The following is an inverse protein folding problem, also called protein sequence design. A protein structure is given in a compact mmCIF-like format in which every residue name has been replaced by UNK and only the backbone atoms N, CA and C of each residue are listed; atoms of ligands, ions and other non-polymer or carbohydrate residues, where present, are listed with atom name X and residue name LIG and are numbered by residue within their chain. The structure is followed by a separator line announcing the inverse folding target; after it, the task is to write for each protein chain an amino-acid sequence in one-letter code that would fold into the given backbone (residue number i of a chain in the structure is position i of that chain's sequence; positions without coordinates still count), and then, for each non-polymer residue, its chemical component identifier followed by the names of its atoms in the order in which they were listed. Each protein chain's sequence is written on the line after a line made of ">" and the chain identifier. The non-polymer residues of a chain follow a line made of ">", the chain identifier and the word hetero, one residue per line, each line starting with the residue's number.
data_IF_020683836868
#
_entry.id   IF_020683836868
#
_cell.length_a   1.000
_cell.length_b   1.000
_cell.length_c   1.000
_cell.angle_alpha   90.00
_cell.angle_beta   90.00
_cell.angle_gamma   90.00
#
_symmetry.space_group_name_H-M   'P 1'
#
loop_
_entity.id
_entity.type
_entity.pdbx_description
1 polymer ?
#
# COMPACT_ATOMS: atom_id res chain seq x y z
N UNK A 1 3.06 6.49 -21.23
CA UNK A 1 2.33 5.74 -20.04
C UNK A 1 1.49 4.42 -20.81
N UNK A 2 0.23 5.10 -21.44
CA UNK A 2 -0.29 3.98 -22.00
C UNK A 2 0.73 2.81 -23.13
N UNK A 3 1.85 2.96 -24.09
CA UNK A 3 2.48 2.27 -24.79
C UNK A 3 3.91 1.46 -23.55
N UNK A 4 3.84 1.48 -22.00
CA UNK A 4 4.82 0.85 -21.35
C UNK A 4 3.99 -0.38 -20.67
N UNK A 5 2.55 -1.02 -20.81
CA UNK A 5 2.40 -1.88 -19.82
C UNK A 5 1.76 -1.39 -18.66
N UNK A 6 2.19 -0.43 -18.34
CA UNK A 6 2.07 -0.03 -16.54
C UNK A 6 0.69 0.10 -16.35
N UNK A 7 -0.08 0.66 -17.08
CA UNK A 7 -1.44 0.01 -16.69
C UNK A 7 -2.17 -1.29 -16.97
N UNK A 8 -1.36 -1.82 -17.87
CA UNK A 8 -2.16 -3.78 -17.87
C UNK A 8 -1.67 -4.63 -16.47
N UNK A 9 -0.45 -3.94 -16.20
CA UNK A 9 0.32 -4.51 -14.97
C UNK A 9 -0.45 -3.86 -13.66
N UNK A 10 -0.87 -2.48 -13.39
CA UNK A 10 -1.42 -2.32 -11.91
C UNK A 10 -3.04 -2.86 -12.02
N UNK A 11 -3.80 -3.23 -13.19
CA UNK A 11 -5.00 -3.69 -13.58
C UNK A 11 -4.62 -4.79 -13.34
N UNK A 12 -3.32 -5.62 -13.65
CA UNK A 12 -3.51 -6.92 -13.45
C UNK A 12 -3.39 -7.66 -11.99
N UNK A 13 -2.29 -6.44 -11.41
CA UNK A 13 -1.94 -6.94 -10.03
C UNK A 13 -3.10 -6.97 -9.27
N UNK A 14 -4.10 -5.93 -9.16
CA UNK A 14 -5.53 -5.67 -8.35
C UNK A 14 -6.27 -7.13 -8.54
N UNK A 15 -6.44 -7.21 -9.85
CA UNK A 15 -7.14 -8.15 -10.12
C UNK A 15 -6.66 -9.33 -9.52
N UNK A 16 -5.44 -9.89 -9.59
CA UNK A 16 -4.81 -11.08 -9.49
C UNK A 16 -4.86 -11.13 -8.01
N UNK A 17 -4.93 -10.21 -7.41
CA UNK A 17 -4.78 -10.10 -5.54
C UNK A 17 -5.94 -10.69 -5.27
N UNK A 18 -7.17 -9.75 -5.83
CA UNK A 18 -8.70 -9.70 -5.31
C UNK A 18 -8.87 -11.16 -5.74
N UNK A 19 -8.75 -11.88 -7.30
CA UNK A 19 -8.96 -12.87 -7.06
C UNK A 19 -8.06 -14.31 -6.21
N UNK A 20 -7.03 -14.04 -5.65
CA UNK A 20 -5.76 -14.96 -5.50
C UNK A 20 -6.38 -14.97 -3.45
N UNK A 21 -6.68 -13.86 -3.03
CA UNK A 21 -7.42 -14.04 -1.82
C UNK A 21 -8.81 -13.99 -1.69
N UNK A 22 -9.83 -13.74 -2.34
CA UNK A 22 -10.94 -13.92 -2.43
C UNK A 22 -11.85 -15.23 -2.40
N UNK A 23 -11.25 -15.78 -3.82
CA UNK A 23 -11.87 -16.38 -4.32
C UNK A 23 -11.53 -17.75 -3.21
N UNK A 24 -10.54 -18.55 -2.95
CA UNK A 24 -10.29 -19.72 -2.29
C UNK A 24 -10.71 -19.27 -0.82
N UNK A 25 -10.80 -17.90 -0.05
CA UNK A 25 -10.90 -18.01 0.82
C UNK A 25 -12.51 -17.64 1.56
N UNK A 26 -12.85 -16.88 0.46
CA UNK A 26 -14.41 -16.46 0.63
C UNK A 26 -15.25 -17.73 1.87
N UNK A 27 -15.33 -18.90 1.15
CA UNK A 27 -16.37 -19.74 2.14
C UNK A 27 -15.35 -19.91 3.21
N UNK A 28 -14.51 -20.16 3.45
CA UNK A 28 -13.99 -20.58 4.85
C UNK A 28 -13.97 -19.29 5.56
N UNK A 29 -13.05 -17.97 5.43
CA UNK A 29 -13.25 -16.94 6.29
C UNK A 29 -14.64 -16.46 6.52
N UNK A 30 -15.83 -16.53 5.93
CA UNK A 30 -17.07 -15.91 5.88
C UNK A 30 -17.69 -16.90 7.23
N UNK A 31 -17.07 -18.35 7.80
CA UNK A 31 -17.21 -18.76 8.86
C UNK A 31 -16.43 -18.57 9.81
N UNK A 32 -15.16 -18.44 9.53
CA UNK A 32 -14.29 -17.67 10.92
C UNK A 32 -14.63 -16.27 10.92
N UNK A 33 -15.18 -15.48 10.34
CA UNK A 33 -15.41 -13.81 10.34
C UNK A 33 -16.76 -14.13 11.49
N UNK A 34 -17.90 -14.56 10.99
CA UNK A 34 -19.31 -14.95 11.76
C UNK A 34 -18.69 -15.28 13.03
N UNK A 35 -17.99 -15.90 13.55
CA UNK A 35 -17.67 -16.82 14.90
C UNK A 35 -16.88 -15.33 15.86
N UNK A 36 -16.22 -14.63 14.92
CA UNK A 36 -15.47 -13.45 15.97
C UNK A 36 -16.39 -12.43 16.54
N UNK A 37 -16.09 -11.52 18.00
CA UNK A 37 -16.79 -10.81 18.24
C UNK A 37 -17.18 -9.52 17.37
N UNK A 38 -18.46 -9.18 16.79
CA UNK A 38 -18.37 -8.23 16.17
C UNK A 38 -17.93 -8.39 15.25
N UNK A 39 -18.60 -9.37 14.22
CA UNK A 39 -18.31 -9.62 12.43
C UNK A 39 -18.25 -8.31 12.06
N UNK A 40 -17.82 -8.26 10.47
CA UNK A 40 -18.39 -7.36 9.67
C UNK A 40 -19.06 -8.26 8.56
N UNK A 41 -19.99 -7.80 8.08
CA UNK A 41 -21.15 -7.72 7.26
C UNK A 41 -20.97 -8.96 5.94
N UNK A 42 -19.07 -9.15 5.73
CA UNK A 42 -19.05 -9.87 4.58
C UNK A 42 -17.33 -10.01 4.56
N UNK A 43 -16.82 -10.90 4.24
CA UNK A 43 -15.65 -11.16 3.83
C UNK A 43 -15.00 -10.18 2.72
N UNK A 44 -15.59 -9.24 2.28
CA UNK A 44 -15.46 -8.86 0.97
C UNK A 44 -15.32 -7.14 1.50
N UNK A 45 -15.99 -6.89 2.74
CA UNK A 45 -15.70 -5.66 3.65
C UNK A 45 -14.42 -5.67 4.21
N UNK A 46 -14.21 -6.93 4.77
CA UNK A 46 -13.16 -7.29 5.85
C UNK A 46 -11.51 -7.54 4.86
N UNK A 47 -12.04 -7.73 4.21
CA UNK A 47 -10.32 -7.78 3.10
C UNK A 47 -10.43 -6.57 1.73
N UNK A 48 -11.03 -5.63 1.40
CA UNK A 48 -11.01 -4.74 0.59
C UNK A 48 -9.95 -3.60 0.71
N UNK A 49 -10.00 -3.20 2.24
CA UNK A 49 -9.12 -2.57 2.30
C UNK A 49 -7.48 -2.87 2.31
N UNK A 50 -7.18 -4.70 2.46
CA UNK A 50 -5.88 -4.92 2.39
C UNK A 50 -5.30 -5.09 0.68
N UNK A 51 -6.84 -5.69 -0.04
CA UNK A 51 -6.48 -5.38 -1.63
C UNK A 51 -5.94 -4.19 -2.43
N UNK A 52 -6.94 -2.84 -1.81
CA UNK A 52 -6.45 -1.74 -2.09
C UNK A 52 -4.81 -1.67 -1.35
N UNK A 53 -4.37 -1.82 -0.51
CA UNK A 53 -2.93 -1.72 0.26
C UNK A 53 -1.95 -2.30 -0.51
N UNK A 54 -2.14 -3.51 -1.27
CA UNK A 54 -1.59 -4.39 -2.07
C UNK A 54 -1.83 -3.89 -3.19
N UNK A 55 -2.45 -3.15 -3.93
CA UNK A 55 -2.58 -2.46 -5.60
C UNK A 55 -1.59 -1.96 -5.15
N UNK A 56 -2.06 -0.45 -4.27
CA UNK A 56 -0.70 0.87 -4.31
C UNK A 56 0.65 0.28 -3.84
N UNK A 57 0.65 -0.68 -3.30
CA UNK A 57 2.49 -1.17 -3.00
C UNK A 57 2.94 -2.22 -4.19
N UNK A 58 2.15 -2.70 -5.05
CA UNK A 58 2.86 -2.84 -5.78
C UNK A 58 3.11 -1.88 -7.42
N UNK A 59 1.87 -1.05 -7.50
CA UNK A 59 2.39 0.07 -7.70
C UNK A 59 3.71 0.71 -7.50
N UNK A 60 4.03 1.16 -6.16
CA UNK A 60 5.46 1.53 -5.56
C UNK A 60 6.37 0.60 -6.06
N UNK A 61 6.31 -0.97 -5.80
CA UNK A 61 7.46 -1.56 -6.49
C UNK A 61 7.68 -1.05 -8.03
N UNK A 62 6.70 -0.88 -8.59
CA UNK A 62 7.19 -0.37 -10.03
C UNK A 62 7.32 0.41 -10.69
N UNK A 63 7.56 1.31 -9.59
CA UNK A 63 7.98 2.85 -9.21
C UNK A 63 9.92 2.55 -8.57
N UNK A 64 9.84 1.60 -8.18
CA UNK A 64 11.30 1.42 -7.47
C UNK A 64 12.06 0.73 -8.91
N UNK A 65 11.50 -0.31 -9.25
CA UNK A 65 11.90 -0.90 -10.73
C UNK A 65 12.52 0.07 -11.61
N UNK A 66 11.98 1.46 -11.73
CA UNK A 66 11.23 2.04 -12.94
C UNK A 66 12.96 3.55 -12.17
N UNK A 67 12.84 3.54 -10.87
CA UNK A 67 14.24 4.44 -10.27
C UNK A 67 15.55 3.49 -10.52
N UNK A 68 15.58 2.42 -10.60
CA UNK A 68 16.69 1.68 -10.76
C UNK A 68 16.80 1.41 -12.08
N UNK A 69 16.02 1.19 -13.07
CA UNK A 69 16.21 1.43 -14.36
C UNK A 69 16.70 2.48 -14.87
N UNK A 70 16.07 3.72 -14.27
CA UNK A 70 16.75 4.99 -14.64
C UNK A 70 18.31 5.24 -14.05
N UNK A 71 18.56 5.20 -12.95
CA UNK A 71 19.79 4.77 -12.73
C UNK A 71 20.89 3.85 -13.42
N UNK A 72 20.45 2.89 -13.62
CA UNK A 72 21.40 2.12 -13.93
C UNK A 72 21.82 2.49 -15.74
N UNK A 73 21.12 3.35 -16.37
CA UNK A 73 20.95 4.22 -17.81
C UNK A 73 21.37 5.24 -17.88
N UNK A 74 22.16 6.01 -16.39
CA UNK A 74 22.91 6.94 -16.26
C UNK A 74 21.63 8.15 -16.50
N UNK A 75 20.33 8.35 -16.36
CA UNK A 75 19.67 9.58 -16.36
C UNK A 75 20.03 9.97 -15.68
N UNK A 76 20.02 9.65 -14.27
CA UNK A 76 19.88 10.53 -13.25
C UNK A 76 21.30 11.14 -13.26
N UNK A 77 22.49 11.01 -13.83
CA UNK A 77 23.51 12.02 -14.25
C UNK A 77 23.50 12.94 -15.31
N UNK A 78 22.81 12.69 -15.84
CA UNK A 78 22.28 13.34 -17.01
C UNK A 78 21.52 14.65 -16.48
N UNK A 79 20.31 14.52 -15.41
CA UNK A 79 19.72 15.29 -14.69
C UNK A 79 20.81 16.37 -13.50
N UNK A 80 21.75 15.44 -13.38
CA UNK A 80 22.96 16.39 -12.21
C UNK A 80 23.65 17.46 -13.30
N UNK A 81 23.81 17.00 -14.68
CA UNK A 81 24.85 18.35 -15.53
C UNK A 81 23.75 19.75 -15.77
N UNK A 82 22.38 19.38 -15.29
CA UNK A 82 21.68 20.15 -15.94
C UNK A 82 21.53 21.37 -14.63
N UNK A 83 21.31 22.97 -15.31
CA UNK A 83 20.87 23.99 -14.27
C UNK A 83 19.56 23.12 -14.00
N UNK A 84 18.92 22.82 -13.17
CA UNK A 84 17.95 22.65 -12.43
C UNK A 84 17.98 22.27 -11.31
N UNK A 85 16.86 22.88 -10.18
CA UNK A 85 16.86 23.01 -8.69
C UNK A 85 17.15 21.66 -8.55
N UNK A 86 17.65 20.80 -7.35
CA UNK A 86 17.85 19.37 -7.17
C UNK A 86 16.60 18.65 -6.41
N UNK A 87 15.90 19.52 -6.35
CA UNK A 87 14.25 18.59 -5.86
C UNK A 87 13.33 18.63 -7.16
N UNK A 88 13.79 18.75 -7.94
CA UNK A 88 13.04 18.71 -9.57
C UNK A 88 12.57 17.01 -10.33
N UNK A 89 13.78 16.47 -9.99
CA UNK A 89 14.18 15.21 -9.71
C UNK A 89 13.08 14.86 -8.94
N UNK A 90 13.08 14.90 -7.89
CA UNK A 90 12.65 14.41 -7.02
C UNK A 90 10.84 14.41 -7.01
N UNK A 91 10.42 15.63 -7.13
CA UNK A 91 9.27 15.83 -7.60
C UNK A 91 8.51 15.28 -8.64
N UNK A 92 9.20 15.24 -9.81
CA UNK A 92 8.47 14.42 -10.97
C UNK A 92 8.72 13.00 -10.76
N UNK A 93 9.49 12.21 -9.74
CA UNK A 93 9.32 10.83 -9.24
C UNK A 93 8.19 10.82 -8.47
N UNK A 94 7.68 11.70 -7.59
CA UNK A 94 6.31 11.64 -6.56
C UNK A 94 5.17 11.79 -7.57
N UNK A 95 5.04 12.85 -8.13
CA UNK A 95 4.22 13.35 -9.37
C UNK A 95 3.77 11.92 -9.77
N UNK A 96 4.76 11.16 -10.36
CA UNK A 96 4.74 9.87 -11.22
C UNK A 96 4.24 8.38 -10.39
N UNK A 97 4.21 8.36 -9.36
CA UNK A 97 4.08 7.57 -8.29
C UNK A 97 2.94 8.27 -7.39
N UNK A 98 1.98 9.11 -7.48
CA UNK A 98 0.69 9.57 -6.59
C UNK A 98 0.26 9.09 -7.98
N UNK A 99 0.39 9.47 -9.22
CA UNK A 99 -0.59 9.30 -10.54
C UNK A 99 -0.76 7.76 -10.19
N UNK A 100 0.22 6.61 -10.24
CA UNK A 100 0.00 5.38 -10.21
C UNK A 100 -0.74 5.00 -8.97
N UNK A 101 -0.31 5.43 -7.89
CA UNK A 101 -1.28 5.10 -6.74
C UNK A 101 -2.81 5.27 -6.69
N UNK A 102 -3.08 6.53 -7.62
CA UNK A 102 -4.18 6.50 -7.95
C UNK A 102 -4.73 5.86 -8.64
N UNK A 103 -4.50 4.99 -9.79
CA UNK A 103 -5.00 4.51 -10.91
C UNK A 103 -5.10 3.03 -10.07
N UNK A 104 -3.72 2.85 -9.09
CA UNK A 104 -4.18 1.37 -8.35
C UNK A 104 -5.35 1.48 -7.24
N UNK A 105 -5.42 2.96 -6.77
CA UNK A 105 -6.40 3.00 -5.40
C UNK A 105 -8.21 2.85 -6.49
N UNK A 106 -8.32 3.46 -7.66
CA UNK A 106 -9.64 3.10 -8.44
C UNK A 106 -9.56 1.96 -8.81
N UNK A 107 -8.09 0.91 -9.52
CA UNK A 107 -8.79 -0.13 -9.68
C UNK A 107 -8.98 -1.08 -8.71
N UNK A 108 -8.05 -0.91 -7.73
CA UNK A 108 -8.76 -2.08 -6.44
C UNK A 108 -10.02 -1.79 -5.93
N UNK A 109 -10.25 -0.42 -5.89
CA UNK A 109 -11.73 -0.34 -5.39
C UNK A 109 -13.07 -0.64 -6.39
N UNK A 110 -13.12 -0.60 -7.72
CA UNK A 110 -13.68 -1.09 -8.96
C UNK A 110 -13.59 -2.52 -8.32
N UNK A 111 -12.37 -3.07 -8.29
CA UNK A 111 -12.48 -4.17 -7.73
C UNK A 111 -13.11 -4.99 -6.70
N UNK A 112 -13.02 -4.63 -5.05
CA UNK A 112 -13.33 -4.43 -4.11
C UNK A 112 -15.32 -4.37 -4.35
N UNK A 113 -15.55 -3.27 -5.06
CA UNK A 113 -17.08 -3.11 -5.49
C UNK A 113 -17.76 -4.43 -5.45
N UNK A 114 -17.17 -4.84 -6.66
CA UNK A 114 -17.53 -5.75 -7.72
C UNK A 114 -17.52 -7.15 -6.72
N UNK A 115 -16.72 -7.39 -5.73
CA UNK A 115 -16.73 -8.47 -5.18
C UNK A 115 -17.71 -7.99 -3.48
N UNK A 116 -18.34 -7.01 -3.58
CA UNK A 116 -19.65 -6.89 -2.60
C UNK A 116 -19.48 -5.43 -1.75
N UNK A 117 -18.08 -5.15 -1.57
CA UNK A 117 -17.82 -4.53 -0.78
C UNK A 117 -18.14 -2.80 -1.10
N UNK A 118 -18.24 -1.98 0.15
CA UNK A 118 -19.65 -1.06 0.31
C UNK A 118 -18.45 -0.25 1.31
N UNK A 119 -18.89 0.99 1.13
CA UNK A 119 -18.56 2.47 2.39
C UNK A 119 -19.78 2.47 2.79
N UNK A 120 -19.77 2.42 3.91
CA UNK A 120 -21.13 2.37 4.87
C UNK A 120 -20.84 4.19 6.13
N UNK A 121 -20.07 4.57 5.56
CA UNK A 121 -19.52 5.91 6.28
C UNK A 121 -20.25 7.26 5.37
N UNK A 122 -20.10 8.02 5.61
CA UNK A 122 -20.59 9.60 5.30
C UNK A 122 -19.22 9.90 3.94
N UNK A 123 -20.06 10.43 3.20
CA UNK A 123 -18.49 11.52 2.35
C UNK A 123 -17.30 11.71 2.89
N UNK A 124 -17.28 12.52 4.20
CA UNK A 124 -15.90 12.81 4.51
C UNK A 124 -14.74 11.27 4.69
N UNK A 125 -15.38 10.89 4.87
CA UNK A 125 -14.91 9.12 5.59
C UNK A 125 -14.18 8.39 4.44
N UNK A 126 -14.85 8.87 3.19
CA UNK A 126 -14.38 8.36 2.03
C UNK A 126 -13.37 9.02 1.60
N UNK A 127 -13.48 10.14 1.49
CA UNK A 127 -12.24 11.08 1.51
C UNK A 127 -11.18 10.54 2.12
N UNK A 128 -11.28 10.71 3.31
CA UNK A 128 -10.42 10.26 4.79
C UNK A 128 -9.74 8.87 4.20
N UNK A 129 -10.28 7.68 3.97
CA UNK A 129 -10.04 6.88 3.52
C UNK A 129 -8.80 6.95 2.19
N UNK A 130 -9.41 7.58 1.16
CA UNK A 130 -8.86 7.81 -0.40
C UNK A 130 -6.98 8.63 -0.13
N UNK A 131 -7.43 9.61 0.72
CA UNK A 131 -6.46 10.46 1.20
C UNK A 131 -5.40 9.67 1.85
N UNK A 132 -5.86 8.72 3.00
CA UNK A 132 -4.94 7.78 3.88
C UNK A 132 -4.01 6.67 3.15
N UNK A 133 -4.77 6.13 2.18
CA UNK A 133 -4.54 5.46 0.55
C UNK A 133 -3.30 6.30 0.11
N UNK A 134 -3.40 7.47 -0.29
CA UNK A 134 -2.62 7.72 -1.35
C UNK A 134 -1.04 8.47 -0.42
N UNK A 135 -1.85 8.88 1.00
CA UNK A 135 -0.19 9.39 1.63
C UNK A 135 0.42 7.87 2.11
N UNK A 136 0.15 6.36 2.23
CA UNK A 136 0.46 5.35 2.99
C UNK A 136 1.39 5.17 1.15
N UNK A 137 1.21 5.43 0.18
CA UNK A 137 1.14 4.85 -1.27
C UNK A 137 2.42 6.01 -1.13
N UNK A 138 2.70 7.26 -1.22
CA UNK A 138 3.67 8.08 -1.25
C UNK A 138 4.81 8.09 -0.46
N UNK A 139 4.86 7.28 0.54
CA UNK A 139 5.22 6.64 2.00
C UNK A 139 6.31 5.72 1.22
N UNK A 140 5.37 4.22 0.77
CA UNK A 140 6.13 3.01 0.00
C UNK A 140 6.86 3.82 -0.99
N UNK A 141 6.39 4.50 -2.19
CA UNK A 141 6.93 5.10 -3.19
C UNK A 141 8.56 5.74 -2.88
N UNK A 142 8.32 6.90 -2.13
CA UNK A 142 10.06 7.16 -1.59
C UNK A 142 10.81 5.47 -0.85
N UNK A 143 10.21 4.89 -0.22
CA UNK A 143 11.11 3.96 0.42
C UNK A 143 11.53 3.25 -1.22
N UNK A 144 10.58 2.89 -2.35
CA UNK A 144 10.54 1.95 -3.26
C UNK A 144 11.80 2.78 -3.95
N UNK A 145 11.53 4.17 -4.41
CA UNK A 145 12.53 4.89 -4.75
C UNK A 145 13.65 4.67 -4.44
N UNK A 146 14.39 4.73 -3.37
CA UNK A 146 15.44 5.04 -2.18
C UNK A 146 16.27 3.34 -2.89
N UNK A 147 15.32 2.58 -2.63
CA UNK A 147 15.98 1.13 -2.51
C UNK A 147 16.49 1.04 -4.01
N UNK A 148 15.40 1.41 -4.65
CA UNK A 148 15.32 1.31 -6.30
C UNK A 148 16.92 1.92 -6.85
N UNK A 149 17.10 3.08 -6.18
CA UNK A 149 18.39 4.13 -6.44
C UNK A 149 19.57 3.45 -6.08
N UNK A 150 19.39 2.66 -4.73
CA UNK A 150 20.47 1.83 -3.94
C UNK A 150 21.15 0.36 -4.54
N UNK A 151 20.02 -0.05 -5.24
CA UNK A 151 19.94 -1.42 -5.70
C UNK A 151 20.95 -1.84 -6.94
N UNK A 152 20.79 -0.42 -8.03
CA UNK A 152 21.41 -0.08 -8.67
C UNK A 152 21.55 -1.07 -10.30
N UNK A 153 20.51 -2.50 -10.03
CA UNK A 153 19.98 -3.73 -10.83
C UNK A 153 18.60 -3.43 -10.33
N UNK A 154 17.94 -3.31 -11.53
CA UNK A 154 16.41 -3.37 -12.02
C UNK A 154 16.06 -5.03 -11.62
N UNK A 155 16.55 -5.44 -12.13
CA UNK A 155 15.81 -7.37 -11.59
C UNK A 155 16.12 -7.73 -10.27
N UNK A 156 16.78 -6.97 -9.37
CA UNK A 156 16.90 -7.59 -7.97
C UNK A 156 15.98 -6.41 -7.03
N UNK A 157 15.97 -5.05 -7.50
CA UNK A 157 14.45 -4.57 -6.82
C UNK A 157 13.38 -4.65 -6.45
N UNK A 158 12.95 -5.85 -8.07
CA UNK A 158 11.12 -6.01 -7.53
C UNK A 158 11.20 -7.27 -6.93
N UNK A 159 12.11 -8.61 -6.88
CA UNK A 159 11.89 -9.62 -5.72
C UNK A 159 12.28 -9.45 -4.43
N UNK A 160 13.40 -7.57 -4.04
CA UNK A 160 13.88 -7.67 -2.98
C UNK A 160 12.56 -6.71 -2.51
N UNK A 161 11.94 -6.16 -2.94
CA UNK A 161 10.55 -5.28 -2.30
C UNK A 161 9.36 -6.60 -2.53
N UNK A 162 8.81 -6.79 -3.68
CA UNK A 162 7.91 -8.15 -3.48
C UNK A 162 8.12 -9.32 -2.29
N UNK A 163 9.09 -9.71 -1.64
CA UNK A 163 9.29 -10.68 -0.63
C UNK A 163 8.64 -10.13 0.96
N UNK A 164 9.79 -9.65 1.47
CA UNK A 164 8.80 -8.80 2.52
C UNK A 164 7.58 -8.03 2.49
N UNK A 165 6.57 -7.28 1.04
CA UNK A 165 5.80 -7.29 1.20
C UNK A 165 4.65 -8.21 1.21
N UNK A 166 5.04 -9.34 0.72
CA UNK A 166 3.85 -10.67 0.43
C UNK A 166 4.31 -11.08 1.66
N UNK A 167 4.97 -11.51 2.64
CA UNK A 167 5.25 -12.23 4.08
C UNK A 167 4.41 -11.11 5.02
N UNK A 168 4.68 -10.15 4.69
CA UNK A 168 3.81 -8.71 5.92
C UNK A 168 2.35 -8.79 5.60
N UNK A 169 2.42 -8.87 4.02
CA UNK A 169 0.80 -9.16 3.77
C UNK A 169 0.07 -10.10 4.51
N UNK A 170 0.71 -11.29 3.86
CA UNK A 170 0.04 -12.51 5.04
C UNK A 170 0.03 -12.69 6.07
N UNK A 171 0.99 -11.95 6.84
CA UNK A 171 1.18 -11.87 8.09
C UNK A 171 0.02 -10.49 8.67
N UNK A 172 -0.69 -10.39 8.31
CA UNK A 172 -1.70 -9.05 8.33
C UNK A 172 -2.60 -9.39 9.14
N UNK A 173 -3.16 -8.58 9.79
CA UNK A 173 -4.71 -8.91 10.60
C UNK A 173 -5.73 -8.50 8.87
N UNK A 174 -5.23 -8.13 8.05
CA UNK A 174 -6.44 -8.00 6.16
C UNK A 174 -6.35 -9.14 6.27
N UNK A 175 -5.78 -10.93 6.04
CA UNK A 175 -5.91 -11.50 5.58
C UNK A 175 -6.93 -12.40 6.50
N UNK A 176 -6.82 -12.66 7.74
CA UNK A 176 -7.86 -13.12 8.67
C UNK A 176 -7.43 -12.65 9.93
N UNK A 177 -8.53 -12.51 10.80
CA UNK A 177 -7.99 -12.19 12.46
C UNK A 177 -6.69 -12.12 13.37
N UNK A 178 -6.53 -11.57 14.05
CA UNK A 178 -5.63 -11.75 14.64
C UNK A 178 -5.43 -13.05 16.05
N UNK A 179 -6.73 -13.26 16.07
CA UNK A 179 -6.83 -14.38 17.02
C UNK A 179 -6.62 -15.86 16.44
N UNK A 180 -7.00 -16.17 14.99
CA UNK A 180 -6.80 -17.05 14.60
C UNK A 180 -4.88 -17.01 13.63
N UNK A 181 -4.07 -16.52 14.15
CA UNK A 181 -2.92 -16.83 14.65
C UNK A 181 -2.20 -17.25 16.11
N UNK A 182 -0.84 -17.96 15.67
CA UNK A 182 -0.69 -18.51 17.23
C UNK A 182 -0.10 -17.55 18.05
N UNK A 183 -0.10 -17.41 19.27
CA UNK A 183 -0.25 -16.34 20.47
C UNK A 183 1.22 -15.85 20.41
N UNK A 184 2.49 -16.54 20.02
CA UNK A 184 3.68 -15.85 19.98
C UNK A 184 3.64 -14.98 19.33
N UNK A 185 3.22 -15.02 18.24
CA UNK A 185 2.89 -13.70 16.91
C UNK A 185 2.22 -13.13 16.51
N UNK A 186 0.77 -12.78 17.54
CA UNK A 186 0.04 -11.64 17.57
C UNK A 186 0.17 -10.88 17.66
N UNK A 187 1.46 -10.69 19.02
CA UNK A 187 1.68 -9.12 18.85
C UNK A 187 2.29 -8.43 17.44
N UNK A 188 2.91 -9.10 16.98
CA UNK A 188 3.66 -8.42 15.82
C UNK A 188 2.95 -8.54 14.71
N UNK A 189 1.75 -9.82 14.56
CA UNK A 189 0.51 -9.19 13.42
C UNK A 189 0.07 -7.56 13.81
N UNK A 190 -0.68 -7.94 14.71
CA UNK A 190 -1.00 -6.26 15.35
C UNK A 190 -0.41 -4.83 15.07
N UNK A 191 0.79 -5.27 15.63
CA UNK A 191 1.72 -4.11 15.45
C UNK A 191 2.12 -3.59 14.50
N UNK A 192 2.43 -4.59 13.35
CA UNK A 192 3.11 -4.66 11.88
C UNK A 192 2.49 -3.05 10.90
N UNK A 193 3.29 -2.36 10.49
CA UNK A 193 2.46 -1.18 9.89
C UNK A 193 1.45 -1.42 8.77
N UNK A 194 1.39 -2.82 8.00
CA UNK A 194 0.59 -3.08 7.42
C UNK A 194 -0.80 -3.81 7.82
N UNK A 195 -0.87 -4.04 8.93
CA UNK A 195 -2.02 -4.10 9.89
C UNK A 195 -2.17 -2.79 10.45
N UNK A 196 -1.88 -2.21 11.01
CA UNK A 196 -2.37 -0.77 11.40
C UNK A 196 -3.51 -0.20 10.07
N UNK A 197 -2.41 0.09 9.05
CA UNK A 197 -2.66 0.16 8.04
C UNK A 197 -4.63 0.48 7.66
N UNK A 198 -4.60 -1.71 7.80
CA UNK A 198 -5.82 -1.92 7.45
C UNK A 198 -6.71 -1.70 8.42
N UNK A 199 -6.37 -1.66 9.46
CA UNK A 199 -7.63 -1.59 10.65
C UNK A 199 -7.70 0.07 10.52
N UNK A 200 -6.97 0.75 10.76
CA UNK A 200 -7.31 2.29 9.91
C UNK A 200 -8.26 2.54 8.57
N UNK A 201 -8.34 1.63 7.86
CA UNK A 201 -9.16 1.74 6.70
C UNK A 201 -10.19 1.12 6.58
N UNK A 202 -10.17 -0.19 7.42
CA UNK A 202 -11.87 -0.71 8.33
C UNK A 202 -12.14 0.12 8.53
N UNK A 203 -12.03 1.39 9.76
CA UNK A 203 -12.64 2.23 10.51
C UNK A 203 -13.09 3.37 9.28
N UNK A 204 -12.41 3.89 8.64
CA UNK A 204 -13.09 4.93 7.53
C UNK A 204 -13.87 4.33 6.92
N UNK A 205 -13.36 2.81 6.11
CA UNK A 205 -14.94 2.44 4.94
C UNK A 205 -15.96 2.28 5.58
N UNK A 206 -15.74 1.73 7.20
CA UNK A 206 -16.98 1.22 8.17
C UNK A 206 -18.19 -0.01 8.20
N UNK A 207 -18.61 -0.33 8.49
CA UNK A 207 -19.45 -1.70 8.63
C UNK A 207 -20.62 -1.05 8.85
N UNK A 208 -21.52 -1.55 8.87
CA UNK A 208 -23.44 -1.51 9.23
C UNK A 208 -23.05 -2.22 10.49
N UNK A 209 -22.29 -3.27 10.10
CA UNK A 209 -22.83 -4.26 11.54
C UNK A 209 -21.76 -3.52 13.06
N UNK A 210 -22.36 -3.69 14.11
CA UNK A 210 -21.81 -3.10 15.55
C UNK A 210 -20.59 -3.29 15.86
N UNK A 211 -19.55 -4.02 15.10
CA UNK A 211 -18.43 -4.52 15.23
C UNK A 211 -17.03 -3.72 14.55
N UNK A 212 -17.70 -3.07 13.36
CA UNK A 212 -16.60 -1.93 12.63
C UNK A 212 -16.31 -0.93 13.40
N UNK A 213 -15.25 -0.62 14.21
CA UNK A 213 -14.58 0.08 14.88
C UNK A 213 -14.79 1.36 14.94
N UNK A 214 -15.29 2.04 15.79
CA UNK A 214 -15.72 3.70 15.50
C UNK A 214 -14.09 4.05 15.27
N UNK A 215 -14.11 5.27 13.65
CA UNK A 215 -12.74 6.18 13.38
C UNK A 215 -12.80 6.87 14.62
N UNK A 216 -11.97 6.23 16.04
CA UNK A 216 -11.25 7.16 17.02
C UNK A 216 -9.99 7.43 16.61
N UNK A 217 -9.78 8.81 17.58
CA UNK A 217 -7.77 8.86 17.76
C UNK A 217 -7.09 7.90 17.71
N UNK A 218 -7.65 7.09 19.04
CA UNK A 218 -6.91 5.49 19.80
C UNK A 218 -6.46 4.78 18.50
N UNK A 219 -7.39 4.60 17.38
CA UNK A 219 -7.66 3.72 16.40
C UNK A 219 -6.60 4.07 15.41
N UNK A 220 -6.59 5.23 15.19
CA UNK A 220 -5.67 6.07 14.14
C UNK A 220 -4.35 6.72 14.19
N UNK A 221 -4.14 6.67 15.36
CA UNK A 221 -2.66 7.47 15.99
C UNK A 221 -1.77 6.14 15.71
N UNK A 222 -1.52 4.74 15.50
CA UNK A 222 -0.71 4.03 15.21
C UNK A 222 -0.17 4.10 13.73
N UNK A 223 -1.32 4.47 13.28
CA UNK A 223 -1.07 4.35 11.69
C UNK A 223 -0.22 5.51 11.43
N UNK A 224 -0.92 6.74 12.03
CA UNK A 224 0.43 7.84 11.49
C UNK A 224 1.53 7.88 12.09
N UNK A 225 1.52 7.64 13.26
CA UNK A 225 3.17 7.02 13.87
C UNK A 225 4.04 6.62 12.80
N UNK A 226 3.48 4.90 12.26
CA UNK A 226 4.26 4.40 11.37
C UNK A 226 4.59 5.37 10.27
N UNK A 227 3.21 6.38 9.61
CA UNK A 227 3.36 6.98 8.56
C UNK A 227 4.64 8.01 8.79
N UNK A 228 4.45 8.46 9.76
CA UNK A 228 5.43 9.67 10.34
C UNK A 228 6.83 9.35 10.31
N UNK A 229 7.44 7.94 11.18
CA UNK A 229 8.03 7.60 11.30
C UNK A 229 9.08 7.05 10.11
N UNK A 230 8.37 6.72 9.21
CA UNK A 230 8.90 6.36 7.76
C UNK A 230 8.84 7.54 6.98
N UNK A 231 8.52 8.45 6.97
CA UNK A 231 8.75 9.41 6.18
C UNK A 231 9.90 10.20 7.63
N UNK A 232 9.74 10.17 8.27
CA UNK A 232 11.24 11.10 8.95
C UNK A 232 12.32 10.32 8.63
N UNK A 233 12.79 8.99 8.31
CA UNK A 233 13.79 8.64 7.66
C UNK A 233 14.08 8.66 6.39
N UNK A 234 12.56 8.78 5.71
CA UNK A 234 12.79 8.27 4.27
C UNK A 234 12.88 9.82 3.31
N UNK A 235 12.63 10.70 3.87
CA UNK A 235 12.37 12.28 3.41
C UNK A 235 14.04 12.97 3.37
N UNK A 236 14.65 12.61 4.48
CA UNK A 236 16.14 13.13 4.81
C UNK A 236 17.01 12.38 3.90
N UNK A 237 16.83 11.10 3.82
CA UNK A 237 17.67 10.17 3.17
C UNK A 237 17.72 10.27 1.77
N UNK A 238 16.58 10.59 1.05
CA UNK A 238 15.95 10.83 0.09
C UNK A 238 17.09 12.21 -0.57
N UNK A 239 17.13 13.39 0.41
CA UNK A 239 17.49 14.57 0.07
C UNK A 239 19.04 14.30 -0.36
N UNK A 240 19.35 13.70 1.04
CA UNK A 240 20.89 13.73 1.17
C UNK A 240 21.47 12.68 -0.60
N UNK A 241 20.56 11.63 -1.17
CA UNK A 241 20.80 10.88 -2.09
C UNK A 241 20.78 11.34 -2.92
N UNK A 242 19.96 12.45 -3.34
CA UNK A 242 19.60 13.50 -4.25
C UNK A 242 20.54 14.29 -4.48
N UNK A 243 20.97 15.29 -3.25
CA UNK A 243 22.17 15.92 -3.34
C UNK A 243 23.78 15.51 -3.27
N UNK A 244 24.07 14.47 -2.63
CA UNK A 244 25.12 13.91 -3.03
C UNK A 244 25.76 13.10 -4.45
N UNK A 245 24.75 13.36 -5.42
CA UNK A 245 24.86 12.62 -6.59
C UNK A 245 25.77 13.94 -7.59
N UNK A 246 26.59 13.73 -7.60
CA UNK A 246 27.70 14.52 -8.59
C UNK A 246 27.13 13.90 -10.44
#
# INVERSE_FOLDING_TARGET
>A
MLRNGELVTAIAASVIVTAGFYVPLNKFMGGVISAVPNPMSSYAQFLTPLIVLQGISFASIMGAFRSATDTSKGITRRFGSMPVAPLVPLAARLTGSVYRCVIGLVISLICGYVIGFRFHRALPFVLAFCLLVLLIGVTLSLLGDLIGIAAKKPEATTPLLMGPQLILGLLSVGVQPAEQFPDWIQPIVRNQPISQFVIALRALAGDSTPGAGAATWQLMWPTFAWIAGLLAVLVPTSLVVTARRP
#
